data_IF_829211148935
#
_entry.id   IF_829211148935
#
_cell.length_a   1.000
_cell.length_b   1.000
_cell.length_c   1.000
_cell.angle_alpha   90.00
_cell.angle_beta   90.00
_cell.angle_gamma   90.00
#
_symmetry.space_group_name_H-M   'P 1'
#
loop_
_entity.id
_entity.type
_entity.pdbx_description
1 polymer ?
#
# COMPACT_ATOMS: atom_id res chain seq x y z
N UNK A 1 15.48 14.07 12.32
CA UNK A 1 15.42 12.55 11.81
C UNK A 1 16.96 12.15 12.30
N UNK A 2 16.56 10.64 12.80
CA UNK A 2 17.69 10.13 13.24
C UNK A 2 18.32 9.41 12.56
N UNK A 3 19.83 9.76 12.60
CA UNK A 3 20.30 8.83 11.28
C UNK A 3 20.54 6.83 12.02
N UNK A 4 20.15 6.40 10.87
CA UNK A 4 20.84 5.01 11.35
C UNK A 4 21.67 4.50 10.61
N UNK A 5 23.08 3.30 11.13
CA UNK A 5 23.72 2.53 10.09
C UNK A 5 23.12 1.39 9.70
N UNK A 6 23.10 0.29 8.84
CA UNK A 6 22.68 -0.51 7.96
C UNK A 6 23.82 -1.03 7.15
N UNK A 7 24.23 -1.98 7.51
CA UNK A 7 24.80 -2.80 6.41
C UNK A 7 24.28 -3.22 5.40
N UNK A 8 24.88 -3.07 3.99
CA UNK A 8 24.14 -3.41 2.95
C UNK A 8 24.74 -4.33 2.05
N UNK A 9 24.39 -5.69 0.93
CA UNK A 9 24.93 -6.56 -0.01
C UNK A 9 25.60 -5.17 -1.30
N UNK A 10 26.81 -5.41 -1.20
CA UNK A 10 26.92 -4.61 -2.19
C UNK A 10 26.24 -4.70 -3.74
N UNK A 11 25.47 -5.44 -3.73
CA UNK A 11 25.03 -5.33 -4.95
C UNK A 11 23.64 -4.56 -5.21
N UNK A 12 22.92 -4.66 -3.50
CA UNK A 12 22.22 -3.85 -2.94
C UNK A 12 22.35 -2.41 -3.29
N UNK A 13 23.31 -2.08 -2.50
CA UNK A 13 23.81 -0.28 -2.26
C UNK A 13 24.41 -0.05 -4.00
N UNK A 14 24.98 -0.94 -4.89
CA UNK A 14 24.96 -0.70 -5.80
C UNK A 14 23.67 -0.05 -6.86
N UNK A 15 22.32 -0.98 -6.42
CA UNK A 15 21.18 -0.90 -6.89
C UNK A 15 20.78 0.47 -6.35
N UNK A 16 20.53 0.61 -5.36
CA UNK A 16 20.33 1.92 -4.67
C UNK A 16 20.73 3.33 -5.16
N UNK A 17 22.33 3.50 -5.18
CA UNK A 17 22.80 4.34 -6.06
C UNK A 17 22.25 4.77 -7.25
N UNK A 18 22.71 3.44 -8.17
CA UNK A 18 21.58 3.76 -9.65
C UNK A 18 20.56 4.44 -9.54
N UNK A 19 19.16 4.12 -8.56
CA UNK A 19 18.22 4.01 -8.64
C UNK A 19 17.83 6.03 -8.00
N UNK A 20 18.70 6.17 -6.87
CA UNK A 20 18.67 7.41 -6.42
C UNK A 20 19.26 8.44 -7.35
N UNK A 21 19.89 7.70 -8.17
CA UNK A 21 20.55 8.59 -9.57
C UNK A 21 19.21 8.72 -10.76
N UNK A 22 18.73 7.72 -10.83
CA UNK A 22 17.56 7.58 -11.69
C UNK A 22 16.21 8.83 -11.46
N UNK A 23 16.26 8.48 -9.93
CA UNK A 23 15.11 9.89 -10.04
C UNK A 23 15.55 11.05 -9.20
N UNK A 24 17.02 11.59 -9.32
CA UNK A 24 17.24 12.59 -8.80
C UNK A 24 16.72 13.04 -7.31
N UNK A 25 16.73 11.75 -6.67
CA UNK A 25 16.67 11.86 -4.94
C UNK A 25 17.54 11.36 -4.57
N UNK A 26 17.73 11.54 -3.39
CA UNK A 26 18.88 10.52 -2.52
C UNK A 26 18.44 9.20 -1.71
N UNK A 27 19.48 8.70 -1.67
CA UNK A 27 19.42 7.60 -1.67
C UNK A 27 18.84 7.32 0.18
N UNK A 28 18.60 8.26 1.10
CA UNK A 28 18.12 8.24 2.07
C UNK A 28 16.35 8.39 2.24
N UNK A 29 16.29 9.27 1.37
CA UNK A 29 14.57 9.48 0.92
C UNK A 29 14.33 7.93 0.65
N UNK A 30 14.69 7.64 -0.23
CA UNK A 30 14.01 6.10 -1.07
C UNK A 30 14.38 5.14 -0.07
N UNK A 31 15.55 5.36 0.75
CA UNK A 31 15.26 3.84 2.05
C UNK A 31 14.36 4.26 3.22
N UNK A 32 13.90 5.77 3.39
CA UNK A 32 12.82 6.38 4.42
C UNK A 32 11.73 5.82 3.45
N UNK A 33 11.19 6.42 2.47
CA UNK A 33 9.74 5.94 1.81
C UNK A 33 9.83 4.43 1.62
N UNK A 34 11.02 3.19 1.58
CA UNK A 34 10.62 1.53 1.51
C UNK A 34 10.52 1.84 3.20
N UNK A 35 11.27 1.89 3.75
CA UNK A 35 10.48 1.52 5.15
C UNK A 35 9.17 2.08 5.88
N UNK A 36 8.96 3.12 5.42
CA UNK A 36 7.52 3.62 5.48
C UNK A 36 6.13 3.45 5.37
N UNK A 37 6.85 3.08 3.80
CA UNK A 37 5.42 1.51 2.71
C UNK A 37 5.75 0.42 3.41
N UNK A 38 6.64 0.02 4.00
CA UNK A 38 6.82 -1.28 4.95
C UNK A 38 5.83 -1.00 5.95
N UNK A 39 6.05 0.29 6.75
CA UNK A 39 5.39 0.38 8.04
C UNK A 39 4.04 0.12 7.52
N UNK A 40 3.08 1.07 6.87
CA UNK A 40 1.88 1.04 6.34
C UNK A 40 1.31 -0.56 5.29
N UNK A 41 2.69 -0.71 5.33
CA UNK A 41 2.08 -1.78 4.37
C UNK A 41 1.78 -3.24 5.11
N UNK A 42 2.35 -3.26 6.56
CA UNK A 42 2.22 -4.18 7.47
C UNK A 42 1.09 -3.74 8.19
N UNK A 43 1.02 -2.63 8.46
CA UNK A 43 -0.63 -2.32 9.11
C UNK A 43 -1.75 -1.77 8.01
N UNK A 44 -2.44 -3.51 7.76
CA UNK A 44 -3.08 -3.93 6.83
C UNK A 44 -4.78 -3.50 6.84
N UNK A 45 -5.01 -1.80 6.21
CA UNK A 45 -5.98 -1.68 5.68
C UNK A 45 -6.21 -2.45 4.69
N UNK A 46 -7.44 -3.45 5.29
CA UNK A 46 -8.26 -3.95 4.14
C UNK A 46 -9.21 -3.26 3.35
N UNK A 47 -9.53 -3.65 2.06
CA UNK A 47 -10.44 -2.70 1.43
C UNK A 47 -11.51 -2.31 2.35
N UNK A 48 -11.95 -2.66 3.08
CA UNK A 48 -13.18 -2.23 4.05
C UNK A 48 -12.62 -0.65 5.21
N UNK A 49 -11.55 -1.03 5.18
CA UNK A 49 -10.59 0.06 6.28
C UNK A 49 -10.58 1.15 4.98
N UNK A 50 -10.25 1.32 4.03
CA UNK A 50 -9.79 2.53 3.03
C UNK A 50 -11.75 2.73 2.74
N UNK A 51 -12.72 2.48 2.89
CA UNK A 51 -14.37 2.92 2.57
C UNK A 51 -14.85 3.13 3.69
N UNK A 52 -14.21 2.65 5.15
CA UNK A 52 -15.41 2.67 6.11
C UNK A 52 -16.18 4.22 5.92
N UNK A 53 -15.70 5.43 5.83
CA UNK A 53 -16.24 6.61 5.86
C UNK A 53 -17.31 6.30 4.95
N UNK A 54 -17.22 5.71 4.16
CA UNK A 54 -18.56 5.54 3.10
C UNK A 54 -19.34 4.34 3.21
N UNK A 55 -18.92 3.74 4.71
CA UNK A 55 -20.14 2.53 4.31
C UNK A 55 -21.63 3.44 4.89
N UNK A 56 -22.97 2.62 4.72
CA UNK A 56 -24.42 2.76 5.25
C UNK A 56 -24.34 3.97 4.52
N UNK A 57 -24.30 4.42 3.18
CA UNK A 57 -24.83 5.60 2.90
C UNK A 57 -25.73 5.53 2.05
N UNK A 58 -25.96 3.67 1.51
CA UNK A 58 -27.08 3.60 1.03
C UNK A 58 -28.03 2.14 1.93
N UNK A 59 -28.95 2.06 2.12
CA UNK A 59 -30.10 0.72 2.54
C UNK A 59 -30.08 0.19 2.04
N UNK A 60 -29.80 -1.31 1.90
CA UNK A 60 -29.62 -2.55 0.85
C UNK A 60 -29.48 -3.70 2.19
N UNK A 61 -29.68 -4.80 1.23
CA UNK A 61 -29.71 -5.90 1.92
C UNK A 61 -28.53 -6.63 2.54
N UNK A 62 -28.58 -6.95 3.61
CA UNK A 62 -27.32 -7.41 4.55
C UNK A 62 -26.27 -8.62 3.94
N UNK A 63 -26.72 -8.93 2.92
CA UNK A 63 -26.26 -10.06 2.27
C UNK A 63 -25.57 -9.51 0.57
N UNK A 64 -26.11 -8.36 0.12
CA UNK A 64 -25.63 -8.16 -1.13
C UNK A 64 -24.66 -8.51 -1.81
N UNK A 65 -23.63 -8.67 -0.77
CA UNK A 65 -22.08 -9.02 -1.23
C UNK A 65 -21.58 -10.64 -1.64
N UNK A 66 -22.61 -11.09 -0.75
CA UNK A 66 -22.44 -12.74 -0.95
C UNK A 66 -23.14 -13.74 -1.45
N UNK A 67 -24.83 -12.90 -1.67
CA UNK A 67 -25.89 -13.75 -2.12
C UNK A 67 -25.55 -13.61 -3.58
N UNK A 68 -25.38 -15.00 -4.28
CA UNK A 68 -25.43 -14.65 -5.94
C UNK A 68 -26.87 -14.31 -6.49
N UNK A 69 -28.19 -14.37 -5.82
CA UNK A 69 -29.43 -14.06 -6.29
C UNK A 69 -29.45 -12.62 -6.84
N UNK A 70 -28.96 -11.76 -6.43
CA UNK A 70 -28.44 -10.54 -6.27
C UNK A 70 -27.86 -9.81 -7.76
N UNK A 71 -26.97 -11.22 -8.07
CA UNK A 71 -25.84 -10.70 -9.54
C UNK A 71 -26.58 -11.50 -10.79
N UNK A 72 -27.86 -11.47 -10.54
CA UNK A 72 -28.42 -12.56 -11.73
C UNK A 72 -28.80 -11.73 -12.95
N UNK A 73 -28.53 -10.38 -12.76
CA UNK A 73 -28.64 -9.37 -14.17
C UNK A 73 -27.72 -8.30 -13.96
N UNK A 74 -26.38 -8.24 -13.63
CA UNK A 74 -25.50 -8.19 -13.34
C UNK A 74 -24.43 -7.72 -14.80
N UNK A 75 -24.33 -6.39 -15.29
CA UNK A 75 -23.81 -6.09 -16.78
C UNK A 75 -24.53 -6.59 -17.92
N UNK A 76 -26.45 -7.30 -17.82
CA UNK A 76 -26.84 -7.10 -19.00
C UNK A 76 -27.61 -6.03 -19.03
#
# INVERSE_FOLDING_TARGET
>A
MKTITVKLPEALASWLSRRARQLGRSQSELVREAIEGARNGADGQTCHDLVADDCGVIDGPQDLSTNAKHFRRFGK
#
